data_IF_680869712508
#
_entry.id   IF_680869712508
#
_cell.length_a   1.000
_cell.length_b   1.000
_cell.length_c   1.000
_cell.angle_alpha   90.00
_cell.angle_beta   90.00
_cell.angle_gamma   90.00
#
_symmetry.space_group_name_H-M   'P 1'
#
loop_
_entity.id
_entity.type
_entity.pdbx_description
1 polymer ?
#
# COMPACT_ATOMS: atom_id res chain seq x y z
N UNK A 1 22.32 27.26 -24.24
CA UNK A 1 23.83 28.05 -23.96
C UNK A 1 23.44 27.79 -22.86
N UNK A 2 24.34 26.74 -22.15
CA UNK A 2 24.72 26.06 -20.50
C UNK A 2 25.88 26.92 -19.91
N UNK A 3 26.26 27.87 -19.23
CA UNK A 3 27.65 28.60 -18.97
C UNK A 3 27.99 27.31 -18.38
N UNK A 4 28.93 26.17 -18.61
CA UNK A 4 29.92 25.78 -17.94
C UNK A 4 30.84 26.80 -16.46
N UNK A 5 30.12 26.77 -15.42
CA UNK A 5 30.92 27.68 -14.57
C UNK A 5 32.50 26.89 -14.02
N UNK A 6 33.46 27.10 -14.95
CA UNK A 6 34.83 26.81 -14.11
C UNK A 6 34.90 27.08 -12.56
N UNK A 7 35.03 26.21 -12.31
CA UNK A 7 35.28 26.30 -10.43
C UNK A 7 36.67 26.19 -10.59
N UNK A 8 37.33 26.93 -10.25
CA UNK A 8 38.47 27.29 -9.87
C UNK A 8 39.12 26.69 -8.74
N UNK A 9 39.48 26.02 -8.37
CA UNK A 9 39.88 25.63 -6.87
C UNK A 9 40.47 24.57 -6.18
N UNK A 10 40.28 23.59 -7.45
CA UNK A 10 40.79 22.08 -6.61
C UNK A 10 42.38 21.87 -7.50
N UNK A 11 43.18 21.65 -6.75
CA UNK A 11 44.74 21.54 -6.65
C UNK A 11 44.95 20.33 -8.00
N UNK A 12 46.02 20.90 -8.99
CA UNK A 12 45.85 20.16 -10.19
C UNK A 12 46.30 18.65 -9.96
N UNK A 13 46.87 18.29 -9.28
CA UNK A 13 47.35 16.63 -8.63
C UNK A 13 46.15 16.27 -8.30
N UNK A 14 45.06 16.22 -8.06
CA UNK A 14 43.56 15.59 -7.94
C UNK A 14 42.69 15.07 -9.04
N UNK A 15 42.93 16.18 -10.41
CA UNK A 15 42.17 16.25 -11.50
C UNK A 15 42.39 14.58 -12.16
N UNK A 16 43.75 13.53 -12.28
CA UNK A 16 44.07 12.63 -12.55
C UNK A 16 43.32 11.36 -11.81
N UNK A 17 43.12 11.63 -10.97
CA UNK A 17 41.96 10.83 -10.04
C UNK A 17 40.24 11.06 -10.16
N UNK A 18 40.52 11.80 -10.85
CA UNK A 18 38.26 12.24 -11.04
C UNK A 18 38.26 12.10 -12.64
N UNK A 19 37.50 11.42 -13.16
CA UNK A 19 36.71 10.72 -13.53
C UNK A 19 35.25 11.57 -14.30
N UNK A 20 35.04 12.36 -15.46
CA UNK A 20 33.50 12.87 -15.33
C UNK A 20 32.42 11.83 -15.74
N UNK A 21 31.42 11.66 -14.98
CA UNK A 21 30.68 10.50 -15.10
C UNK A 21 29.85 10.50 -16.73
N UNK A 22 29.82 11.83 -17.84
CA UNK A 22 29.51 11.49 -18.97
C UNK A 22 30.61 10.90 -19.85
N UNK A 23 31.75 11.06 -19.68
CA UNK A 23 33.28 10.75 -20.39
C UNK A 23 33.24 9.16 -19.60
N UNK A 24 32.82 8.67 -18.73
CA UNK A 24 32.75 7.76 -18.61
C UNK A 24 32.08 6.60 -19.21
N UNK A 25 30.74 6.77 -18.75
CA UNK A 25 29.47 6.10 -19.54
C UNK A 25 29.53 6.10 -21.32
N UNK A 26 30.20 7.40 -21.68
CA UNK A 26 30.38 7.30 -23.14
C UNK A 26 31.34 5.93 -23.98
N UNK A 27 32.67 6.00 -22.90
CA UNK A 27 33.38 4.85 -23.51
C UNK A 27 33.33 3.30 -22.76
N UNK A 28 32.42 4.17 -21.57
CA UNK A 28 32.47 2.27 -21.02
C UNK A 28 30.96 1.77 -20.96
N UNK A 29 30.22 2.30 -22.13
CA UNK A 29 28.56 1.96 -22.22
C UNK A 29 27.68 0.18 -21.18
N UNK A 30 28.57 -0.58 -21.52
CA UNK A 30 27.90 -1.90 -21.28
C UNK A 30 28.29 -1.98 -19.93
N UNK A 31 29.01 -1.74 -18.92
CA UNK A 31 29.07 -1.80 -17.84
C UNK A 31 28.55 -1.04 -16.55
N UNK A 32 28.02 -1.52 -15.46
CA UNK A 32 27.16 -1.11 -14.68
C UNK A 32 28.32 -1.32 -13.08
N UNK A 33 27.98 -0.30 -12.96
CA UNK A 33 29.40 0.18 -11.37
C UNK A 33 28.86 -0.44 -10.01
N UNK A 34 29.41 -1.13 -8.94
CA UNK A 34 29.16 -1.14 -8.02
C UNK A 34 29.32 0.40 -7.02
N UNK A 35 29.54 0.57 -5.61
CA UNK A 35 30.01 1.29 -4.76
C UNK A 35 32.08 0.69 -4.33
N UNK A 36 31.98 -0.76 -5.21
CA UNK A 36 33.08 -1.10 -5.09
C UNK A 36 34.29 -1.02 -5.66
N UNK A 37 33.21 -0.73 -7.06
CA UNK A 37 34.10 -0.02 -7.88
C UNK A 37 34.72 1.37 -8.10
N UNK A 38 34.00 2.20 -7.62
CA UNK A 38 33.98 3.55 -7.82
C UNK A 38 33.31 4.50 -6.37
N UNK A 39 34.28 5.66 -6.11
CA UNK A 39 33.91 6.53 -4.99
C UNK A 39 33.31 7.91 -5.32
N UNK A 40 32.57 8.20 -4.96
CA UNK A 40 32.05 9.53 -5.06
C UNK A 40 33.11 10.50 -4.50
N UNK A 41 33.24 11.72 -5.60
CA UNK A 41 34.26 12.47 -4.72
C UNK A 41 33.55 13.67 -4.43
N UNK A 42 34.11 14.49 -3.06
CA UNK A 42 33.45 15.46 -2.71
C UNK A 42 33.49 16.75 -3.21
N UNK A 43 32.25 17.42 -3.37
CA UNK A 43 32.71 18.75 -3.75
C UNK A 43 32.22 19.97 -2.63
N UNK A 44 32.66 21.01 -3.06
CA UNK A 44 31.44 22.58 -2.80
C UNK A 44 30.46 22.07 -3.37
N UNK A 45 29.66 22.21 -2.14
CA UNK A 45 28.06 22.88 -2.18
C UNK A 45 27.14 23.56 -1.25
N UNK A 46 26.37 24.46 -1.97
CA UNK A 46 25.98 25.57 -1.33
C UNK A 46 24.35 24.63 -0.71
N UNK A 47 24.13 23.87 -0.93
CA UNK A 47 22.67 23.14 -0.77
C UNK A 47 22.63 22.55 0.73
N UNK A 48 22.39 23.56 1.62
CA UNK A 48 21.58 22.68 2.73
C UNK A 48 21.45 21.05 2.89
N UNK A 49 21.99 20.30 3.64
CA UNK A 49 21.37 19.12 3.60
C UNK A 49 19.37 18.57 3.56
N UNK A 50 18.93 19.34 4.70
CA UNK A 50 17.72 19.67 4.26
C UNK A 50 16.83 19.95 3.01
N UNK A 51 17.60 20.83 1.89
CA UNK A 51 16.80 21.13 1.21
C UNK A 51 17.27 20.21 -0.18
N UNK A 52 18.11 19.63 0.03
CA UNK A 52 18.29 18.58 -0.69
C UNK A 52 17.12 17.83 -1.39
N UNK A 53 16.90 17.34 -2.92
CA UNK A 53 15.96 16.93 -3.14
C UNK A 53 16.50 15.82 -3.87
N UNK A 54 15.86 14.50 -3.12
CA UNK A 54 16.28 13.10 -3.87
C UNK A 54 15.03 12.57 -4.72
N UNK A 55 14.12 12.95 -4.70
CA UNK A 55 13.32 12.49 -5.78
C UNK A 55 13.83 12.15 -6.89
N UNK A 56 13.03 10.84 -7.77
CA UNK A 56 13.62 10.77 -8.68
C UNK A 56 12.80 10.18 -9.88
N UNK A 57 12.60 10.55 -10.84
CA UNK A 57 11.51 9.75 -11.99
C UNK A 57 12.03 8.77 -12.91
N UNK A 58 11.80 7.32 -12.80
CA UNK A 58 11.63 6.27 -13.54
C UNK A 58 10.94 6.09 -14.69
N UNK A 59 9.88 6.64 -14.50
CA UNK A 59 8.97 6.60 -16.13
C UNK A 59 7.85 7.89 -16.11
N UNK A 60 7.54 7.79 -16.86
CA UNK A 60 6.62 9.08 -16.73
C UNK A 60 5.43 8.81 -15.73
N UNK A 61 4.82 7.92 -15.34
CA UNK A 61 4.15 7.31 -13.96
C UNK A 61 4.69 6.96 -13.05
N UNK A 62 5.77 6.88 -13.35
CA UNK A 62 6.83 5.95 -11.50
C UNK A 62 7.67 7.36 -11.08
N UNK A 63 7.19 8.17 -9.97
CA UNK A 63 8.18 8.92 -9.60
C UNK A 63 8.58 8.37 -8.27
N UNK A 64 9.34 8.15 -7.47
CA UNK A 64 9.99 7.82 -6.26
C UNK A 64 10.50 9.41 -5.20
N UNK A 65 10.29 9.46 -3.64
CA UNK A 65 10.86 10.21 -3.24
C UNK A 65 11.78 10.21 -3.02
N UNK A 66 12.50 9.14 -3.00
CA UNK A 66 13.79 8.60 -2.51
C UNK A 66 14.19 7.71 -3.46
N UNK A 67 15.27 7.59 -4.23
CA UNK A 67 16.09 7.04 -5.18
C UNK A 67 16.36 6.07 -4.68
N UNK A 68 15.97 5.01 -3.74
CA UNK A 68 16.05 3.43 -3.19
C UNK A 68 15.09 2.33 -3.67
N UNK A 69 15.37 1.39 -4.31
CA UNK A 69 14.66 0.64 -5.01
C UNK A 69 14.81 -0.67 -3.41
N UNK A 70 14.46 -1.68 -3.01
CA UNK A 70 14.65 -3.06 -2.58
C UNK A 70 14.80 -4.22 -3.76
N UNK A 71 15.69 -4.91 -3.51
CA UNK A 71 15.89 -6.03 -4.62
C UNK A 71 15.19 -7.16 -4.71
N UNK A 72 15.00 -7.61 -6.21
CA UNK A 72 13.73 -8.77 -5.76
C UNK A 72 14.40 -10.12 -5.76
N UNK A 73 15.01 -10.08 -4.43
CA UNK A 73 15.37 -11.33 -3.77
C UNK A 73 14.50 -12.10 -2.67
N UNK A 74 14.16 -13.26 -2.73
CA UNK A 74 13.50 -13.90 -1.68
C UNK A 74 13.64 -14.12 -0.41
N UNK A 75 14.91 -13.34 0.41
CA UNK A 75 15.23 -13.06 1.78
C UNK A 75 14.81 -11.82 1.98
N UNK A 76 15.14 -11.05 0.78
CA UNK A 76 14.82 -9.43 0.81
C UNK A 76 13.65 -8.77 1.00
N UNK A 77 13.14 -9.04 -0.27
CA UNK A 77 12.05 -8.21 -0.41
C UNK A 77 10.06 -9.00 -0.88
N UNK A 78 9.85 -9.13 0.44
CA UNK A 78 8.11 -9.77 0.50
C UNK A 78 7.80 -8.65 0.71
N UNK A 79 6.23 -8.46 1.38
CA UNK A 79 4.90 -7.58 1.27
C UNK A 79 6.02 -6.79 2.38
N UNK A 80 6.10 -6.96 3.77
CA UNK A 80 6.52 -6.42 4.31
C UNK A 80 7.90 -5.32 4.10
N UNK A 81 9.02 -5.94 3.68
CA UNK A 81 10.11 -5.05 2.93
C UNK A 81 9.15 -3.63 2.06
N UNK A 82 8.18 -4.37 0.87
CA UNK A 82 7.68 -3.54 0.07
C UNK A 82 6.70 -2.49 0.63
N UNK A 83 6.31 -2.48 1.49
CA UNK A 83 5.03 -1.60 2.52
C UNK A 83 6.58 -0.70 3.28
N UNK A 84 7.20 -1.17 4.12
CA UNK A 84 8.09 0.16 4.32
C UNK A 84 9.02 0.47 3.26
N UNK A 85 8.95 -0.08 2.08
CA UNK A 85 10.18 0.97 1.02
C UNK A 85 8.75 2.19 0.25
N UNK A 86 7.60 1.43 0.37
CA UNK A 86 6.66 2.53 -0.06
C UNK A 86 6.44 3.55 0.96
N UNK A 87 6.22 3.23 1.97
CA UNK A 87 5.94 4.04 3.47
C UNK A 87 6.87 4.86 3.92
N UNK A 88 8.35 4.93 2.76
CA UNK A 88 9.43 5.68 3.05
C UNK A 88 9.82 6.87 1.63
N UNK A 89 9.07 6.45 0.65
CA UNK A 89 8.82 6.85 -0.77
C UNK A 89 9.82 6.49 -1.95
N UNK A 90 9.98 5.02 -1.56
CA UNK A 90 11.04 4.46 -2.22
C UNK A 90 10.06 3.24 -3.16
N UNK A 91 10.87 1.80 -3.78
CA UNK A 91 10.04 1.22 -4.48
C UNK A 91 11.23 -0.11 -3.72
N UNK A 92 9.57 -1.31 -3.22
CA UNK A 92 9.97 -2.66 -2.86
C UNK A 92 9.75 -3.52 -4.17
N UNK A 93 10.58 -4.72 -4.96
CA UNK A 93 10.20 -5.33 -6.34
C UNK A 93 10.36 -6.75 -5.02
N UNK A 94 8.84 -7.03 -5.13
CA UNK A 94 8.76 -8.03 -4.40
C UNK A 94 9.08 -9.18 -5.61
N UNK A 95 10.07 -10.57 -5.04
CA UNK A 95 10.33 -11.36 -5.74
C UNK A 95 9.53 -12.29 -6.32
N UNK A 96 10.15 -13.14 -7.62
CA UNK A 96 9.37 -14.37 -8.52
C UNK A 96 9.87 -15.45 -7.69
N UNK A 97 10.67 -15.80 -6.51
CA UNK A 97 10.82 -17.36 -5.95
C UNK A 97 9.89 -17.47 -5.43
N UNK A 98 8.60 -17.99 -5.86
CA UNK A 98 7.21 -18.63 -5.52
C UNK A 98 6.49 -18.90 -5.99
N UNK A 99 5.22 -19.58 -6.20
CA UNK A 99 3.92 -19.62 -6.99
C UNK A 99 3.25 -18.25 -7.49
N UNK A 100 3.07 -17.80 -8.60
CA UNK A 100 1.96 -17.08 -9.18
C UNK A 100 0.98 -16.74 -7.93
N UNK A 101 0.57 -17.43 -7.11
CA UNK A 101 -0.41 -17.44 -6.14
C UNK A 101 0.13 -16.64 -5.27
N UNK A 102 1.05 -17.00 -4.78
CA UNK A 102 1.74 -16.49 -3.60
C UNK A 102 2.53 -15.05 -4.23
N UNK A 103 2.68 -15.10 -5.01
CA UNK A 103 3.37 -13.93 -5.45
C UNK A 103 2.41 -12.63 -5.63
N UNK A 104 0.61 -12.99 -6.35
CA UNK A 104 -0.03 -12.36 -6.03
C UNK A 104 -0.89 -11.79 -4.81
N UNK A 105 -0.58 -12.77 -3.64
CA UNK A 105 -1.25 -12.84 -2.71
C UNK A 105 -0.28 -11.74 -1.43
N UNK A 106 1.34 -11.51 -1.91
CA UNK A 106 2.27 -10.05 -1.60
C UNK A 106 2.06 -9.54 -2.21
N UNK A 107 1.78 -9.09 -3.04
CA UNK A 107 1.44 -7.85 -4.06
C UNK A 107 -0.08 -7.21 -3.34
N UNK A 108 -0.91 -8.26 -3.26
CA UNK A 108 -2.17 -7.78 -3.20
C UNK A 108 -1.98 -6.67 -1.57
N UNK A 109 -1.44 -7.71 -0.46
CA UNK A 109 -1.08 -6.99 1.11
C UNK A 109 -0.57 -5.92 1.06
N UNK A 110 0.65 -5.36 0.24
CA UNK A 110 1.24 -4.41 0.00
C UNK A 110 0.07 -3.29 -0.37
N UNK A 111 -0.91 -3.10 -1.20
CA UNK A 111 -1.96 -2.19 -2.22
C UNK A 111 -3.10 -2.37 -1.05
N UNK A 112 -3.54 -2.84 -0.13
CA UNK A 112 -4.56 -3.33 0.92
C UNK A 112 -3.71 -2.69 1.75
N UNK A 113 -2.39 -2.66 2.22
CA UNK A 113 -1.67 -1.72 2.99
C UNK A 113 -1.99 -0.25 3.25
N UNK A 114 -0.90 -0.05 1.99
CA UNK A 114 -1.02 1.19 1.32
C UNK A 114 -2.35 1.97 1.12
N UNK A 115 -3.38 1.12 0.49
CA UNK A 115 -4.56 2.11 -0.29
C UNK A 115 -5.85 1.97 1.21
N UNK A 116 -5.49 0.83 2.10
CA UNK A 116 -6.46 0.72 3.16
C UNK A 116 -8.04 -0.03 2.40
N UNK A 117 -7.64 0.10 1.21
CA UNK A 117 -9.05 -0.67 0.62
C UNK A 117 -8.89 -2.35 0.09
N UNK A 118 -10.18 -2.79 1.10
CA UNK A 118 -10.02 -4.50 0.33
C UNK A 118 -10.91 -4.46 -0.29
N UNK A 119 -10.13 -4.98 -1.66
CA UNK A 119 -10.64 -5.02 -3.15
C UNK A 119 -11.56 -6.53 -3.17
N UNK A 120 -10.82 -7.37 -2.20
CA UNK A 120 -11.55 -8.93 -2.47
C UNK A 120 -12.06 -9.14 -1.35
N UNK A 121 -13.28 -8.16 -0.27
CA UNK A 121 -13.16 -8.97 1.35
C UNK A 121 -13.73 -10.27 1.02
N UNK A 122 -13.84 -11.02 1.96
CA UNK A 122 -14.57 -12.27 2.29
C UNK A 122 -15.82 -11.97 2.63
N UNK A 123 -16.69 -12.59 1.85
CA UNK A 123 -18.17 -12.77 2.03
C UNK A 123 -18.56 -14.29 1.98
N UNK A 124 -19.93 -13.82 2.50
CA UNK A 124 -20.57 -14.93 2.57
C UNK A 124 -22.12 -15.10 1.81
N UNK A 125 -22.89 -15.81 2.14
CA UNK A 125 -24.52 -16.23 0.89
C UNK A 125 -25.25 -15.46 2.12
N UNK A 126 -25.98 -14.89 1.60
CA UNK A 126 -27.59 -15.30 2.80
C UNK A 126 -28.43 -15.86 3.01
N UNK A 127 -27.95 -17.05 2.26
CA UNK A 127 -28.86 -18.58 2.35
C UNK A 127 -27.84 -19.61 3.25
N UNK A 128 -26.77 -18.84 3.78
CA UNK A 128 -25.93 -19.93 4.76
C UNK A 128 -26.27 -19.62 6.05
N UNK A 129 -26.24 -20.82 6.66
CA UNK A 129 -26.51 -20.63 8.14
C UNK A 129 -24.98 -20.13 8.82
N UNK A 130 -25.08 -19.93 10.05
CA UNK A 130 -24.32 -19.25 11.44
C UNK A 130 -22.95 -20.42 11.57
N UNK A 131 -23.77 -21.78 11.32
CA UNK A 131 -22.98 -22.87 11.40
C UNK A 131 -21.54 -22.72 10.03
N UNK A 132 -21.92 -22.62 8.88
CA UNK A 132 -21.20 -22.54 7.43
C UNK A 132 -20.14 -21.49 7.87
N UNK A 133 -20.55 -20.45 8.59
CA UNK A 133 -19.14 -18.89 8.34
C UNK A 133 -18.51 -19.53 9.64
N UNK A 134 -18.93 -20.86 11.07
CA UNK A 134 -18.04 -21.09 11.73
C UNK A 134 -16.96 -21.76 11.33
N UNK A 135 -17.27 -22.91 10.26
CA UNK A 135 -16.72 -23.66 9.82
C UNK A 135 -15.46 -22.73 8.54
N UNK A 136 -16.40 -22.00 8.20
CA UNK A 136 -15.04 -20.97 6.80
C UNK A 136 -13.79 -20.36 7.68
N UNK A 137 -14.34 -19.82 9.14
CA UNK A 137 -12.97 -19.49 10.05
C UNK A 137 -12.39 -20.45 10.51
N UNK A 138 -12.76 -21.47 11.05
CA UNK A 138 -12.02 -22.67 11.24
C UNK A 138 -11.32 -23.28 10.11
N UNK A 139 -11.94 -23.42 8.86
CA UNK A 139 -10.92 -23.59 7.72
C UNK A 139 -10.01 -22.87 7.47
N UNK A 140 -9.98 -21.33 7.13
CA UNK A 140 -9.23 -20.44 6.94
C UNK A 140 -8.42 -19.61 7.84
N UNK A 141 -8.82 -20.11 8.96
CA UNK A 141 -7.77 -19.35 10.23
C UNK A 141 -7.82 -17.97 10.03
N UNK A 142 -9.50 -17.37 9.96
CA UNK A 142 -9.64 -16.08 10.15
C UNK A 142 -9.98 -15.24 11.41
N UNK A 143 -8.86 -13.70 11.43
CA UNK A 143 -8.87 -13.14 12.54
C UNK A 143 -10.04 -12.56 12.78
N UNK A 144 -10.72 -12.39 12.00
CA UNK A 144 -12.05 -11.30 12.07
C UNK A 144 -13.42 -12.40 11.62
N UNK A 145 -14.48 -11.53 11.98
CA UNK A 145 -15.39 -12.34 11.97
C UNK A 145 -16.95 -11.71 11.63
N UNK A 146 -16.81 -10.72 11.12
CA UNK A 146 -17.76 -9.61 10.46
C UNK A 146 -16.86 -9.73 9.17
N UNK A 147 -18.42 -10.24 8.14
CA UNK A 147 -18.34 -9.88 6.84
C UNK A 147 -19.95 -9.51 6.01
N UNK A 148 -19.30 -9.28 5.27
CA UNK A 148 -20.28 -8.53 3.91
C UNK A 148 -21.24 -9.94 3.94
N UNK A 149 -22.07 -9.26 3.76
CA UNK A 149 -23.22 -10.78 3.20
C UNK A 149 -23.61 -10.42 1.32
N UNK A 150 -23.83 -11.31 0.93
CA UNK A 150 -24.18 -10.57 -0.80
C UNK A 150 -25.24 -11.96 -0.92
N UNK A 151 -25.68 -11.86 -2.64
CA UNK A 151 -26.26 -12.63 -2.74
C UNK A 151 -25.71 -13.39 -4.12
N UNK A 152 -26.70 -14.28 -4.48
CA UNK A 152 -25.34 -14.91 -5.93
C UNK A 152 -25.00 -14.07 -6.88
N UNK A 153 -25.64 -12.90 -6.91
CA UNK A 153 -24.87 -12.46 -8.25
C UNK A 153 -23.93 -11.26 -7.78
N UNK A 154 -23.78 -11.13 -6.56
CA UNK A 154 -22.11 -10.24 -5.88
C UNK A 154 -22.97 -8.83 -5.07
N UNK A 155 -24.24 -8.90 -5.19
CA UNK A 155 -25.02 -7.23 -4.99
C UNK A 155 -24.86 -7.86 -3.20
N UNK A 156 -24.61 -6.54 -2.98
CA UNK A 156 -24.72 -6.31 -0.99
C UNK A 156 -26.07 -6.22 -0.64
N UNK A 157 -26.06 -7.56 0.53
CA UNK A 157 -27.87 -7.64 0.55
C UNK A 157 -27.51 -7.19 2.38
N UNK A 158 -26.25 -6.68 2.79
CA UNK A 158 -25.95 -6.55 4.38
C UNK A 158 -24.57 -7.00 4.87
N UNK A 159 -24.44 -7.18 6.09
CA UNK A 159 -23.56 -7.25 6.71
C UNK A 159 -23.77 -7.86 8.15
N UNK A 160 -22.86 -9.34 8.46
CA UNK A 160 -23.63 -9.84 9.41
C UNK A 160 -22.05 -9.81 10.50
N UNK A 161 -22.46 -9.10 11.47
CA UNK A 161 -21.67 -9.07 12.71
C UNK A 161 -20.58 -9.70 13.67
N UNK A 162 -19.86 -9.79 13.96
CA UNK A 162 -18.96 -10.80 14.71
C UNK A 162 -19.95 -11.54 16.00
N UNK A 163 -20.38 -10.39 16.76
CA UNK A 163 -21.41 -10.63 17.66
C UNK A 163 -22.16 -11.71 17.77
N UNK A 164 -22.59 -12.05 16.57
CA UNK A 164 -23.55 -13.30 16.22
C UNK A 164 -23.26 -14.31 15.74
N UNK A 165 -21.95 -14.50 14.90
CA UNK A 165 -21.52 -15.38 14.45
C UNK A 165 -20.51 -16.21 15.89
N UNK A 166 -21.34 -16.78 16.50
CA UNK A 166 -21.47 -17.61 17.30
C UNK A 166 -21.82 -19.05 17.46
N UNK A 167 -21.69 -20.06 18.42
CA UNK A 167 -21.87 -21.37 18.31
C UNK A 167 -23.26 -21.61 18.88
N UNK A 168 -23.65 -20.69 19.70
CA UNK A 168 -24.95 -20.17 20.28
C UNK A 168 -26.13 -19.88 18.82
N UNK A 169 -25.61 -19.27 17.94
CA UNK A 169 -26.44 -19.03 17.15
C UNK A 169 -26.30 -20.31 15.97
N UNK A 170 -25.71 -21.14 16.24
CA UNK A 170 -25.44 -22.20 15.02
C UNK A 170 -26.50 -22.04 13.77
N UNK A 171 -27.46 -22.26 14.40
CA UNK A 171 -28.63 -22.69 13.58
C UNK A 171 -29.69 -21.55 13.14
N UNK A 172 -29.20 -20.70 13.07
CA UNK A 172 -29.60 -19.07 12.55
C UNK A 172 -29.28 -19.22 11.35
N UNK A 173 -30.23 -18.56 10.04
CA UNK A 173 -29.92 -18.30 8.70
C UNK A 173 -28.99 -17.36 8.83
N UNK A 174 -28.37 -16.52 8.19
CA UNK A 174 -27.53 -15.22 7.89
C UNK A 174 -28.35 -14.26 7.56
N UNK A 175 -29.53 -14.52 6.84
CA UNK A 175 -30.65 -13.60 6.73
C UNK A 175 -31.22 -13.17 8.02
N UNK A 176 -31.61 -14.19 8.72
CA UNK A 176 -31.82 -13.42 9.85
C UNK A 176 -31.02 -12.54 10.80
N UNK A 177 -30.04 -13.40 10.54
CA UNK A 177 -28.88 -12.36 11.93
C UNK A 177 -28.01 -11.47 11.50
N UNK A 178 -28.03 -11.21 10.42
CA UNK A 178 -27.56 -9.84 9.73
C UNK A 178 -28.08 -8.42 9.75
N UNK A 179 -27.26 -7.26 9.63
CA UNK A 179 -28.11 -6.35 9.19
C UNK A 179 -28.28 -6.13 7.65
N UNK A 180 -29.41 -5.78 7.62
CA UNK A 180 -29.93 -5.67 5.92
C UNK A 180 -29.21 -4.35 5.83
N UNK A 181 -29.20 -4.74 3.80
CA UNK A 181 -29.06 -3.68 3.46
C UNK A 181 -29.24 -1.63 4.20
N UNK A 182 -30.19 -1.64 4.04
CA UNK A 182 -30.79 -0.63 4.57
C UNK A 182 -30.17 0.03 5.77
N UNK A 183 -29.39 -0.48 6.84
CA UNK A 183 -28.84 -0.64 7.81
C UNK A 183 -27.62 -0.46 8.12
N UNK A 184 -26.68 -0.39 6.73
CA UNK A 184 -25.37 -0.68 6.64
C UNK A 184 -25.06 0.73 5.78
N UNK A 185 -24.07 1.07 6.25
CA UNK A 185 -23.42 2.30 5.46
C UNK A 185 -22.07 1.44 3.76
N UNK A 186 -22.81 2.08 3.05
CA UNK A 186 -21.90 1.76 1.69
C UNK A 186 -21.73 2.97 0.85
N UNK A 187 -21.04 3.45 -0.05
CA UNK A 187 -21.03 4.51 -1.04
C UNK A 187 -20.90 3.75 -2.73
N UNK A 188 -20.77 4.07 -3.52
CA UNK A 188 -20.49 4.03 -4.56
C UNK A 188 -19.05 4.57 -4.85
N UNK A 189 -18.53 3.96 -5.62
CA UNK A 189 -17.23 4.20 -6.35
C UNK A 189 -17.45 5.44 -6.97
N UNK A 190 -18.42 6.09 -7.46
CA UNK A 190 -18.06 6.96 -7.83
C UNK A 190 -17.93 8.50 -6.61
N UNK A 191 -18.59 8.21 -5.42
CA UNK A 191 -18.74 8.75 -4.37
C UNK A 191 -17.67 8.92 -3.65
N UNK A 192 -16.32 7.78 -3.90
CA UNK A 192 -15.27 8.06 -3.23
C UNK A 192 -14.15 9.42 -4.07
N UNK A 193 -14.74 9.48 -5.27
CA UNK A 193 -14.05 10.55 -6.13
C UNK A 193 -12.46 9.93 -6.29
N UNK A 194 -11.62 11.30 -5.85
CA UNK A 194 -10.25 11.03 -6.30
C UNK A 194 -9.32 11.26 -4.93
N UNK A 195 -9.80 11.05 -3.75
CA UNK A 195 -9.41 10.78 -3.02
C UNK A 195 -9.80 9.74 -1.77
N UNK A 196 -9.98 8.16 -2.13
CA UNK A 196 -10.42 7.60 -1.75
C UNK A 196 -10.49 7.07 -0.09
N UNK A 197 -9.07 7.17 0.16
CA UNK A 197 -8.81 7.36 1.90
C UNK A 197 -9.30 8.38 2.65
N UNK A 198 -9.18 10.17 2.18
CA UNK A 198 -9.86 11.00 3.04
C UNK A 198 -11.40 11.11 2.87
N UNK A 199 -11.89 10.53 1.56
CA UNK A 199 -12.86 10.20 1.99
C UNK A 199 -14.13 9.22 3.11
N UNK A 200 -13.27 8.32 3.06
CA UNK A 200 -12.98 7.24 3.77
C UNK A 200 -12.52 7.97 5.72
N UNK A 201 -12.11 8.35 5.66
CA UNK A 201 -11.15 9.29 6.91
C UNK A 201 -12.24 10.39 7.26
N UNK A 202 -13.02 10.80 6.83
CA UNK A 202 -14.48 11.93 6.73
C UNK A 202 -15.40 10.91 7.21
N UNK A 203 -15.81 10.25 6.39
CA UNK A 203 -16.79 9.25 6.38
C UNK A 203 -16.88 8.69 7.98
N UNK A 204 -15.85 8.09 8.82
CA UNK A 204 -15.78 7.45 9.84
C UNK A 204 -15.33 8.47 11.18
N UNK A 205 -15.51 9.97 10.97
CA UNK A 205 -15.41 10.86 11.64
C UNK A 205 -16.54 11.14 12.21
N UNK A 206 -17.61 11.52 10.57
CA UNK A 206 -18.60 11.95 10.70
C UNK A 206 -19.86 10.75 11.84
N UNK A 207 -19.55 9.26 11.53
CA UNK A 207 -20.47 8.42 11.78
C UNK A 207 -19.55 7.44 12.83
N UNK A 208 -19.56 8.41 14.07
CA UNK A 208 -18.97 7.61 14.93
C UNK A 208 -19.70 5.78 15.36
N UNK A 209 -18.64 5.12 15.84
CA UNK A 209 -19.33 3.36 16.03
C UNK A 209 -19.64 2.44 14.79
N UNK A 210 -19.19 3.54 13.59
CA UNK A 210 -19.14 2.95 12.25
C UNK A 210 -17.00 2.28 12.37
N UNK A 211 -17.48 0.68 12.02
CA UNK A 211 -16.23 0.32 12.43
C UNK A 211 -15.83 -0.10 10.59
N UNK A 212 -16.83 -0.08 9.21
CA UNK A 212 -16.67 -0.66 8.30
C UNK A 212 -17.60 0.18 7.20
N UNK A 213 -17.01 0.39 5.58
CA UNK A 213 -17.47 1.24 5.12
C UNK A 213 -17.06 0.37 3.87
N UNK A 214 -18.54 0.21 2.99
CA UNK A 214 -18.87 -0.96 2.28
C UNK A 214 -18.41 0.26 0.85
N UNK A 215 -18.08 -0.78 -0.02
CA UNK A 215 -18.25 0.19 -1.80
C UNK A 215 -18.80 -0.65 -2.57
N UNK A 216 -19.93 -0.18 -3.26
CA UNK A 216 -20.51 -0.72 -4.08
C UNK A 216 -20.40 0.00 -5.23
N UNK A 217 -20.61 -0.94 -6.31
CA UNK A 217 -20.73 -0.21 -8.17
C UNK A 217 -22.24 0.35 -8.62
N UNK A 218 -22.52 0.90 -9.46
CA UNK A 218 -23.86 1.60 -9.87
C UNK A 218 -25.04 0.43 -9.98
N UNK A 219 -24.67 -1.26 -9.83
CA UNK A 219 -25.58 -2.17 -9.88
C UNK A 219 -25.56 -2.54 -8.14
N UNK A 220 -25.02 -2.05 -7.29
CA UNK A 220 -25.36 -2.20 -6.06
C UNK A 220 -24.25 -3.59 -5.89
N UNK A 221 -23.23 -4.20 -6.62
CA UNK A 221 -22.56 -5.42 -6.18
C UNK A 221 -20.80 -4.94 -5.42
N UNK A 222 -20.91 -5.94 -4.25
CA UNK A 222 -19.38 -5.45 -3.73
C UNK A 222 -18.05 -5.04 -4.22
N UNK A 223 -17.54 -3.97 -4.13
CA UNK A 223 -16.34 -3.69 -4.77
C UNK A 223 -15.25 -3.89 -4.06
N UNK A 224 -16.06 -3.55 -2.61
CA UNK A 224 -14.83 -3.25 -1.47
C UNK A 224 -15.17 -3.23 -0.28
N UNK A 225 -14.31 -2.83 0.18
CA UNK A 225 -14.41 -2.21 1.89
C UNK A 225 -13.33 -1.15 2.42
N UNK A 226 -13.48 -0.05 3.25
CA UNK A 226 -12.46 -0.06 4.21
C UNK A 226 -13.06 -0.19 5.35
N UNK A 227 -11.78 -0.71 6.43
CA UNK A 227 -11.79 -0.52 7.86
C UNK A 227 -11.32 0.83 8.60
N UNK A 228 -12.12 0.86 9.68
CA UNK A 228 -11.70 2.07 10.30
C UNK A 228 -10.20 2.11 10.81
N UNK A 229 -9.68 0.92 11.45
CA UNK A 229 -8.49 0.65 11.78
C UNK A 229 -7.24 0.91 10.65
N UNK A 230 -7.96 0.55 9.66
CA UNK A 230 -6.92 0.73 8.08
C UNK A 230 -6.66 1.88 8.01
N UNK A 231 -7.90 3.04 8.23
CA UNK A 231 -7.43 4.29 7.65
C UNK A 231 -6.75 4.79 8.70
N UNK A 232 -7.04 4.68 10.57
CA UNK A 232 -6.33 5.16 11.34
C UNK A 232 -4.74 4.81 11.18
N UNK A 233 -4.64 3.75 10.78
CA UNK A 233 -3.31 3.36 10.84
C UNK A 233 -2.29 4.25 9.40
N UNK A 234 -3.04 4.42 8.53
CA UNK A 234 -2.77 4.69 7.62
C UNK A 234 -2.20 6.13 8.06
N UNK A 235 -3.33 7.00 8.06
CA UNK A 235 -2.74 8.64 9.17
C UNK A 235 -2.09 8.23 10.24
N UNK A 236 -1.88 7.39 11.08
CA UNK A 236 -0.57 7.53 12.08
C UNK A 236 1.04 7.36 11.28
N UNK A 237 0.68 6.39 10.19
CA UNK A 237 2.38 6.54 9.97
C UNK A 237 2.42 7.44 8.65
N UNK A 238 1.39 8.29 8.30
CA UNK A 238 1.36 9.25 7.62
C UNK A 238 2.08 10.83 8.48
N UNK A 239 1.58 10.35 9.95
CA UNK A 239 1.68 11.50 10.54
C UNK A 239 3.80 11.19 11.16
N UNK A 240 3.69 10.00 11.43
CA UNK A 240 5.13 9.51 11.56
C UNK A 240 6.03 10.07 11.00
N UNK A 241 5.90 9.74 9.82
CA UNK A 241 6.61 10.30 8.47
C UNK A 241 6.95 11.89 8.28
N UNK A 242 6.16 12.38 8.90
CA UNK A 242 6.13 13.86 8.98
C UNK A 242 7.14 14.39 10.06
N UNK A 243 6.93 13.70 11.36
CA UNK A 243 8.12 14.23 12.35
C UNK A 243 9.38 14.20 12.18
N UNK A 244 9.71 15.48 11.86
CA UNK A 244 11.43 15.90 12.35
C UNK A 244 12.14 14.52 13.05
N UNK A 245 13.09 13.93 12.52
CA UNK A 245 14.21 13.30 13.81
C UNK A 245 14.38 13.68 14.49
N UNK A 246 13.97 13.40 16.43
CA UNK A 246 14.57 13.90 17.21
C UNK A 246 16.09 14.12 17.36
N UNK A 247 15.96 15.08 17.37
CA UNK A 247 17.50 14.94 17.86
C UNK A 247 18.16 14.26 19.14
#
# INVERSE_FOLDING_TARGET
MTRSTEISGVASADEEFFLDADAFFSRNRPFALTFDDISLATRYSEVLPRLTQTHVKLSDSLKLQIPIVSADMDTVTESKMAIAMALNGGLGLIHYNMSEKAQRKEVTRVKNHIHGFISEPVTVNADWYISDILELIEKKRFKFSTFPVVDNDGRLMGLIPGRVVKHRYREKSVKEAMFKREQVFALSEDELGTDPIGTADRFFTEHLGIHKLLVVDSQERLKGLFTLSDIERINEEATALLKPARD
#
